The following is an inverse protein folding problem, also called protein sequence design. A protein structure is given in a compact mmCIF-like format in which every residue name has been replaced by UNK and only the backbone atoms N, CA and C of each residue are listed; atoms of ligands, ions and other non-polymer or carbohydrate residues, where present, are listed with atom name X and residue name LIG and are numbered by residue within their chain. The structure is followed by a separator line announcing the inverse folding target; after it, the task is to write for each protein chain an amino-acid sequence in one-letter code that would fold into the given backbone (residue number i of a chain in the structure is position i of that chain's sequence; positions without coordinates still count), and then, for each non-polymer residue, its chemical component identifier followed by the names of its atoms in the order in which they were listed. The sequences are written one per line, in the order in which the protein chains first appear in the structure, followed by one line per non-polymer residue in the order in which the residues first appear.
data_IF_106518983343
#
_entry.id   IF_106518983343
#
_cell.length_a   1.000
_cell.length_b   1.000
_cell.length_c   1.000
_cell.angle_alpha   90.00
_cell.angle_beta   90.00
_cell.angle_gamma   90.00
#
_symmetry.space_group_name_H-M   'P 1'
#
loop_
_entity.id
_entity.type
_entity.pdbx_description
1 polymer ?
#
# COMPACT_ATOMS: atom_id res chain seq x y z
N UNK A 1 12.00 5.74 32.62
CA UNK A 1 13.44 4.90 33.34
C UNK A 1 13.95 3.24 32.59
N UNK A 2 14.08 3.32 31.31
CA UNK A 2 13.91 1.77 30.46
C UNK A 2 15.86 2.21 30.55
N UNK A 3 16.47 2.43 31.36
CA UNK A 3 17.77 1.45 31.33
C UNK A 3 18.10 0.37 29.78
N UNK A 4 19.10 0.82 29.08
CA UNK A 4 19.71 -0.32 27.95
C UNK A 4 19.70 -1.59 28.91
N UNK A 5 19.23 -2.76 29.12
CA UNK A 5 19.52 -3.66 29.65
C UNK A 5 20.93 -4.12 28.66
N UNK A 6 22.02 -4.25 29.30
CA UNK A 6 23.26 -4.74 28.76
C UNK A 6 23.50 -5.82 29.27
N UNK A 7 22.71 -7.03 28.89
CA UNK A 7 23.51 -8.31 28.89
C UNK A 7 24.41 -8.79 28.84
N UNK A 8 25.11 -9.26 29.24
CA UNK A 8 26.65 -10.51 28.77
C UNK A 8 26.64 -10.73 27.44
N UNK A 9 27.73 -9.48 26.92
CA UNK A 9 28.54 -10.80 25.77
C UNK A 9 27.98 -10.84 24.48
N UNK A 10 26.47 -10.80 24.50
CA UNK A 10 26.09 -11.21 23.35
C UNK A 10 24.87 -9.25 22.90
N UNK A 11 24.27 -9.22 21.60
CA UNK A 11 23.75 -7.95 21.47
C UNK A 11 22.83 -8.94 21.91
N UNK A 12 21.78 -7.98 22.53
CA UNK A 12 20.04 -7.94 23.14
C UNK A 12 19.56 -8.00 21.39
N UNK A 13 18.96 -9.12 21.28
CA UNK A 13 17.70 -9.44 19.74
C UNK A 13 16.71 -7.67 20.26
N UNK A 14 16.68 -7.35 19.06
CA UNK A 14 15.64 -6.09 19.19
C UNK A 14 14.29 -6.72 18.92
N UNK A 15 13.06 -6.20 19.28
CA UNK A 15 11.88 -6.69 19.09
C UNK A 15 11.17 -5.84 17.99
N UNK A 16 11.26 -5.71 16.92
CA UNK A 16 10.23 -5.02 15.96
C UNK A 16 9.16 -5.60 15.56
N UNK A 17 8.03 -4.97 16.21
CA UNK A 17 6.26 -4.80 16.22
C UNK A 17 6.34 -4.66 14.79
N UNK A 18 5.55 -4.89 13.36
CA UNK A 18 5.27 -4.72 12.29
C UNK A 18 3.50 -4.83 11.87
N UNK A 19 2.78 -4.06 11.97
CA UNK A 19 1.70 -3.71 11.98
C UNK A 19 1.31 -3.56 10.58
N UNK A 20 0.09 -4.39 10.68
CA UNK A 20 -0.45 -5.02 9.15
C UNK A 20 -1.93 -4.64 9.17
N UNK A 21 -2.17 -3.48 8.93
CA UNK A 21 -4.02 -3.21 8.36
C UNK A 21 -4.97 -3.33 7.35
N UNK A 22 -4.00 -3.85 6.41
CA UNK A 22 -4.60 -4.32 4.94
C UNK A 22 -3.40 -4.84 4.06
N UNK A 23 -4.34 -5.25 3.06
CA UNK A 23 -3.41 -5.59 1.88
C UNK A 23 -2.26 -4.81 1.24
N UNK A 24 -2.93 -3.55 1.40
CA UNK A 24 -1.72 -2.39 0.74
C UNK A 24 -0.58 -2.61 1.76
N UNK A 25 -0.75 -1.90 3.27
CA UNK A 25 0.17 -2.14 3.68
C UNK A 25 1.06 -3.82 3.62
N UNK A 26 0.34 -4.81 3.48
CA UNK A 26 1.18 -6.33 3.65
C UNK A 26 2.17 -6.48 2.65
N UNK A 27 1.63 -5.95 1.23
CA UNK A 27 2.52 -5.95 0.02
C UNK A 27 3.51 -4.89 0.05
N UNK A 28 3.53 -4.03 0.59
CA UNK A 28 4.65 -2.92 1.15
C UNK A 28 5.48 -2.98 2.00
N UNK A 29 5.75 -4.34 3.10
CA UNK A 29 5.90 -4.28 4.23
C UNK A 29 6.40 -6.27 4.37
N UNK A 30 6.23 -7.11 3.10
CA UNK A 30 6.18 -8.13 3.15
C UNK A 30 8.13 -8.62 3.35
N UNK A 31 8.37 -7.98 2.39
CA UNK A 31 10.39 -8.18 2.50
C UNK A 31 11.14 -7.98 3.44
N UNK A 32 10.36 -6.82 4.24
CA UNK A 32 11.22 -5.93 5.77
C UNK A 32 10.72 -6.88 6.61
N UNK A 33 9.54 -7.19 6.59
CA UNK A 33 9.32 -8.42 7.43
C UNK A 33 9.86 -9.90 7.71
N UNK A 34 10.51 -10.24 6.24
CA UNK A 34 11.05 -11.44 5.71
C UNK A 34 12.97 -11.01 6.22
N UNK A 35 13.32 -9.56 5.84
CA UNK A 35 14.74 -9.78 6.24
C UNK A 35 14.77 -9.50 7.98
N UNK A 36 13.82 -8.78 8.59
CA UNK A 36 13.45 -8.60 10.21
C UNK A 36 14.07 -10.29 11.20
N UNK A 37 12.74 -10.76 10.41
CA UNK A 37 13.07 -12.60 10.84
C UNK A 37 14.02 -13.06 10.39
N UNK A 38 14.62 -13.19 9.10
CA UNK A 38 16.12 -13.67 8.80
C UNK A 38 16.87 -12.88 9.88
N UNK A 39 17.10 -11.73 10.72
CA UNK A 39 18.40 -10.97 11.32
C UNK A 39 18.38 -11.58 11.77
N UNK A 40 20.12 -11.55 12.78
CA UNK A 40 19.90 -12.42 13.75
C UNK A 40 20.30 -11.53 15.16
N UNK A 41 19.73 -10.28 15.15
CA UNK A 41 19.91 -9.47 15.83
C UNK A 41 18.05 -8.91 16.37
N UNK A 42 17.61 -9.21 15.43
CA UNK A 42 16.13 -9.10 15.57
C UNK A 42 15.15 -10.20 15.59
N UNK A 43 14.10 -9.52 16.38
CA UNK A 43 13.00 -10.47 16.34
C UNK A 43 11.81 -10.13 16.42
N UNK A 44 11.04 -10.46 14.85
CA UNK A 44 9.96 -10.14 14.65
C UNK A 44 8.61 -10.66 15.08
N UNK A 45 8.01 -9.27 15.62
CA UNK A 45 6.50 -9.58 16.12
C UNK A 45 5.85 -8.74 15.22
N UNK A 46 4.17 -9.59 14.90
CA UNK A 46 3.08 -9.18 14.24
C UNK A 46 1.91 -9.20 14.51
N UNK A 47 1.54 -7.89 14.56
CA UNK A 47 -0.15 -7.59 14.62
C UNK A 47 -0.56 -7.63 13.42
N UNK A 48 -1.82 -8.27 13.24
CA UNK A 48 -2.64 -8.00 12.04
C UNK A 48 -3.83 -7.41 12.39
N UNK A 49 -4.58 -6.27 11.70
CA UNK A 49 -5.93 -6.00 11.85
C UNK A 49 -6.70 -5.34 11.21
N UNK A 50 -7.35 -4.78 10.98
CA UNK A 50 -8.75 -3.76 10.13
C UNK A 50 -9.13 -4.68 9.53
N UNK A 51 -9.07 -4.06 8.05
CA UNK A 51 -9.15 -4.99 6.70
C UNK A 51 -8.81 -5.97 6.58
N UNK A 52 -7.37 -6.45 7.01
CA UNK A 52 -6.83 -7.33 6.67
C UNK A 52 -7.42 -8.59 7.30
N UNK A 53 -7.97 -8.51 8.37
CA UNK A 53 -8.94 -9.80 8.63
C UNK A 53 -10.41 -9.87 8.49
N UNK A 54 -10.72 -9.13 7.40
CA UNK A 54 -12.13 -9.15 6.62
C UNK A 54 -12.11 -10.07 5.08
N UNK A 55 -12.72 -10.92 5.40
CA UNK A 55 -13.09 -11.77 4.43
C UNK A 55 -13.45 -10.92 3.16
N UNK A 56 -14.11 -9.76 3.10
CA UNK A 56 -14.51 -9.20 1.51
C UNK A 56 -13.61 -8.26 1.11
N UNK A 57 -12.57 -8.13 2.03
CA UNK A 57 -10.92 -7.60 1.67
C UNK A 57 -9.90 -8.11 0.99
N UNK A 58 -10.56 -10.07 1.50
CA UNK A 58 -9.81 -11.08 0.39
C UNK A 58 -8.68 -11.48 1.76
N UNK A 59 -9.08 -11.60 3.53
CA UNK A 59 -8.80 -12.07 4.21
C UNK A 59 -7.01 -11.92 4.25
N UNK A 60 -6.67 -11.48 4.59
CA UNK A 60 -5.03 -10.61 4.02
C UNK A 60 -4.23 -11.83 5.09
N UNK A 61 -4.59 -12.04 6.42
CA UNK A 61 -4.43 -13.16 7.12
C UNK A 61 -3.77 -14.20 6.87
N UNK A 62 -4.54 -15.06 5.93
CA UNK A 62 -4.19 -16.29 5.47
C UNK A 62 -3.51 -16.06 4.70
N UNK A 63 -2.87 -14.89 3.90
CA UNK A 63 -2.10 -14.87 2.79
C UNK A 63 -0.76 -14.67 3.47
N UNK A 64 -0.65 -13.99 4.45
CA UNK A 64 0.56 -13.60 5.59
C UNK A 64 0.80 -15.22 6.48
N UNK A 65 -0.29 -16.06 6.41
CA UNK A 65 0.24 -17.15 7.15
C UNK A 65 0.74 -18.40 6.40
N UNK A 66 0.08 -18.51 4.93
CA UNK A 66 1.16 -19.08 3.84
C UNK A 66 2.09 -18.51 3.58
N UNK A 67 2.40 -17.43 3.64
CA UNK A 67 3.59 -16.57 3.55
C UNK A 67 5.22 -17.31 4.27
N UNK A 68 4.67 -18.03 5.44
CA UNK A 68 5.35 -18.20 6.85
C UNK A 68 5.65 -17.15 7.68
N UNK A 69 4.65 -16.37 8.00
CA UNK A 69 4.76 -15.41 8.70
C UNK A 69 3.26 -15.62 9.92
N UNK A 70 3.55 -15.85 11.37
CA UNK A 70 2.98 -16.20 12.54
C UNK A 70 2.33 -15.19 12.96
N UNK A 71 1.21 -13.99 13.03
CA UNK A 71 0.88 -13.19 13.59
C UNK A 71 0.96 -13.78 15.48
N UNK A 72 2.03 -12.52 15.96
CA UNK A 72 1.47 -12.81 17.42
C UNK A 72 0.22 -11.87 17.70
N UNK A 73 -0.42 -11.41 17.90
CA UNK A 73 -1.47 -11.16 17.99
C UNK A 73 -2.30 -10.58 16.89
N UNK A 74 -3.80 -11.02 16.70
CA UNK A 74 -5.01 -9.92 15.52
C UNK A 74 -6.09 -9.56 16.52
N UNK A 75 -6.00 -7.81 15.65
CA UNK A 75 -7.42 -7.08 16.36
C UNK A 75 -8.62 -6.78 15.27
N UNK A 76 -9.43 -6.38 15.70
CA UNK A 76 -10.70 -6.11 15.07
C UNK A 76 -10.93 -4.40 15.37
N UNK A 77 -10.72 -3.28 14.64
CA UNK A 77 -10.86 -2.25 14.92
C UNK A 77 -11.72 -1.13 13.72
N UNK A 78 -12.32 -2.41 12.75
CA UNK A 78 -13.27 -1.81 11.76
C UNK A 78 -14.51 -1.65 11.77
N UNK A 79 -14.81 -0.50 11.92
CA UNK A 79 -16.67 -0.50 12.01
C UNK A 79 -16.82 -0.12 10.66
N UNK A 80 -18.49 -0.66 10.65
CA UNK A 80 -18.76 -0.98 9.41
C UNK A 80 -19.35 0.39 8.80
N UNK A 81 -19.60 0.43 7.28
CA UNK A 81 -20.49 2.02 7.01
C UNK A 81 -19.50 2.53 6.01
N UNK A 82 -18.19 2.37 6.13
CA UNK A 82 -17.56 3.30 4.86
C UNK A 82 -17.86 4.52 4.57
N UNK A 83 -17.92 5.64 6.00
CA UNK A 83 -18.35 6.90 5.56
C UNK A 83 -16.79 7.57 6.55
N UNK A 84 -16.74 9.23 6.35
CA UNK A 84 -15.73 9.58 7.01
C UNK A 84 -16.26 9.34 8.81
N UNK A 85 -17.10 9.05 9.50
CA UNK A 85 -17.40 9.14 10.89
C UNK A 85 -17.06 7.42 10.86
N UNK A 86 -17.33 6.56 10.21
CA UNK A 86 -17.04 4.98 10.61
C UNK A 86 -15.34 4.78 10.63
N UNK A 87 -15.05 5.38 9.29
CA UNK A 87 -13.43 5.61 9.61
C UNK A 87 -12.49 6.26 11.28
N UNK A 88 -13.08 7.00 11.29
CA UNK A 88 -12.78 8.51 12.75
C UNK A 88 -13.36 7.01 13.84
N UNK A 89 -14.28 6.53 13.98
CA UNK A 89 -14.26 5.07 14.62
C UNK A 89 -13.12 4.38 15.26
N UNK A 90 -12.99 4.07 13.69
CA UNK A 90 -12.34 2.81 13.66
C UNK A 90 -11.18 3.09 13.81
N UNK A 91 -10.16 4.40 13.46
CA UNK A 91 -8.88 5.01 14.07
C UNK A 91 -8.81 4.88 15.74
N UNK A 92 -10.00 5.55 16.45
CA UNK A 92 -9.76 5.15 17.76
C UNK A 92 -10.40 3.99 17.98
N UNK A 93 -10.85 3.21 17.62
CA UNK A 93 -10.82 1.48 18.16
C UNK A 93 -9.79 0.94 18.01
N UNK A 94 -8.71 0.83 16.70
CA UNK A 94 -7.56 0.83 16.63
C UNK A 94 -6.38 1.09 17.66
N UNK A 95 -6.82 2.44 18.23
CA UNK A 95 -5.86 2.45 19.36
C UNK A 95 -6.03 2.20 20.77
N UNK A 96 -7.15 1.84 20.84
CA UNK A 96 -7.81 0.99 22.13
C UNK A 96 -7.08 -0.64 21.66
N UNK A 97 -7.24 -0.96 20.56
CA UNK A 97 -6.69 -2.82 20.91
C UNK A 97 -5.60 -2.73 20.79
N UNK A 98 -4.42 -1.91 20.02
CA UNK A 98 -3.18 -1.47 19.77
C UNK A 98 -2.41 -1.32 21.09
N UNK A 99 -2.76 -0.67 21.86
CA UNK A 99 -2.68 -0.22 23.28
C UNK A 99 -2.26 -1.68 24.02
N UNK A 100 -2.88 -2.35 24.21
CA UNK A 100 -3.46 -3.58 25.06
C UNK A 100 -2.33 -4.69 24.13
N UNK A 101 -2.42 -4.76 23.15
CA UNK A 101 -1.34 -6.07 22.60
C UNK A 101 -0.10 -5.01 22.47
N UNK A 102 0.21 -3.75 22.32
CA UNK A 102 1.23 -3.55 22.64
C UNK A 102 2.21 -3.48 23.86
N UNK A 103 1.43 -3.22 24.77
CA UNK A 103 1.83 -3.68 26.55
C UNK A 103 1.89 -5.18 26.55
N UNK A 104 1.36 -5.78 26.02
CA UNK A 104 1.79 -7.53 26.29
C UNK A 104 2.82 -7.86 25.14
N UNK A 105 3.32 -7.51 23.76
CA UNK A 105 4.06 -7.46 23.57
C UNK A 105 5.74 -6.54 24.10
N UNK A 106 5.16 -6.24 24.11
CA UNK A 106 6.46 -4.67 24.73
C UNK A 106 7.34 -5.12 24.04
N UNK A 107 7.38 -4.09 22.44
CA UNK A 107 8.46 -4.00 21.38
C UNK A 107 9.50 -3.32 21.77
N UNK A 108 10.70 -3.17 21.23
CA UNK A 108 11.72 -1.85 21.63
C UNK A 108 11.04 -1.17 20.00
N UNK A 109 10.56 -1.16 19.17
CA UNK A 109 10.25 -0.55 17.91
C UNK A 109 9.00 -1.12 17.58
N UNK A 110 8.19 0.42 16.99
CA UNK A 110 7.46 -0.55 16.48
C UNK A 110 6.95 0.03 14.58
N UNK A 111 7.22 -0.54 13.89
CA UNK A 111 7.27 -0.03 11.97
C UNK A 111 6.02 -0.02 11.76
N UNK A 112 5.42 0.91 11.32
CA UNK A 112 4.35 1.38 10.70
C UNK A 112 4.83 2.09 9.06
N UNK A 113 4.01 1.67 8.10
CA UNK A 113 3.63 1.77 6.58
C UNK A 113 2.80 2.58 6.16
N UNK A 114 3.13 3.74 6.02
CA UNK A 114 2.39 4.64 4.95
C UNK A 114 1.83 5.52 5.45
N UNK A 115 0.12 5.79 5.36
CA UNK A 115 -0.75 7.12 5.39
C UNK A 115 -2.49 6.60 5.45
N UNK A 116 -2.37 5.33 5.81
CA UNK A 116 -4.10 5.23 5.62
C UNK A 116 -4.18 5.43 7.66
N UNK A 117 -5.86 5.86 7.51
CA UNK A 117 -6.25 5.84 8.79
C UNK A 117 -5.77 4.63 9.89
N UNK A 118 -6.14 3.71 9.45
CA UNK A 118 -5.45 2.24 10.43
C UNK A 118 -4.24 2.46 10.77
N UNK A 119 -2.93 2.86 9.92
CA UNK A 119 -1.64 3.57 10.36
C UNK A 119 -1.66 4.80 11.52
N UNK A 120 -2.40 5.51 11.39
CA UNK A 120 -2.41 6.86 12.25
C UNK A 120 -2.66 6.04 13.82
N UNK A 121 -3.75 5.15 13.94
CA UNK A 121 -4.04 4.58 15.36
C UNK A 121 -2.81 4.01 15.42
N UNK A 122 -1.90 3.11 14.36
CA UNK A 122 -0.58 2.51 15.20
C UNK A 122 0.10 3.69 15.92
N UNK A 123 0.07 4.89 14.87
CA UNK A 123 1.36 5.66 15.13
C UNK A 123 1.15 6.39 16.14
N UNK A 124 -0.41 6.65 16.95
CA UNK A 124 -0.84 7.16 17.95
C UNK A 124 -0.31 6.59 19.35
N UNK A 125 -0.79 4.74 19.54
CA UNK A 125 -0.54 3.87 20.21
C UNK A 125 0.70 4.20 20.86
N UNK A 126 1.51 3.93 19.70
CA UNK A 126 3.34 4.07 20.13
C UNK A 126 3.59 4.83 20.59
N UNK A 127 3.11 6.51 19.93
CA UNK A 127 3.67 7.69 20.61
C UNK A 127 3.64 7.95 22.06
N UNK A 128 2.35 7.55 22.34
CA UNK A 128 1.22 7.71 23.72
C UNK A 128 2.22 6.63 24.90
N UNK A 129 2.10 5.62 24.42
CA UNK A 129 3.06 4.21 25.25
C UNK A 129 4.99 4.41 25.41
N UNK A 130 5.51 5.19 24.51
CA UNK A 130 6.74 6.26 24.46
C UNK A 130 7.57 4.52 23.95
N UNK A 131 6.62 4.24 23.07
CA UNK A 131 7.14 3.30 21.88
C UNK A 131 8.19 4.07 20.91
N UNK A 132 9.78 4.04 20.79
CA UNK A 132 9.84 4.39 19.04
C UNK A 132 9.16 3.59 18.14
N UNK A 133 8.96 4.73 17.13
CA UNK A 133 8.43 4.60 15.95
C UNK A 133 9.06 4.41 14.72
N UNK A 134 9.35 3.66 13.28
CA UNK A 134 10.10 3.92 12.82
C UNK A 134 8.67 3.64 11.44
N UNK A 135 8.77 4.27 10.93
CA UNK A 135 7.96 4.62 9.19
C UNK A 135 8.81 4.86 8.49
N UNK A 136 7.87 3.66 7.29
CA UNK A 136 8.72 3.37 5.94
C UNK A 136 7.32 4.63 4.96
N UNK A 137 7.85 5.09 3.65
CA UNK A 137 6.83 6.05 3.16
C UNK A 137 6.70 7.14 3.71
N UNK A 138 7.39 7.59 4.08
CA UNK A 138 7.39 9.28 4.55
C UNK A 138 7.63 10.08 4.04
N UNK A 139 7.24 11.22 3.82
CA UNK A 139 7.26 12.00 3.29
C UNK A 139 6.71 12.24 1.12
N UNK A 140 6.04 11.50 1.18
CA UNK A 140 5.24 11.83 -0.36
C UNK A 140 4.01 12.28 -0.40
N UNK A 141 3.60 13.16 -1.47
CA UNK A 141 2.69 13.66 -1.63
C UNK A 141 1.24 12.82 -2.17
N UNK A 142 -0.12 13.13 -1.92
CA UNK A 142 -0.99 12.59 -2.36
C UNK A 142 -2.19 13.96 -2.37
N UNK A 143 -3.19 13.34 -3.49
CA UNK A 143 -4.37 14.03 -3.65
C UNK A 143 -5.30 14.40 -2.39
N UNK A 144 -5.08 13.42 -1.15
CA UNK A 144 -6.00 13.06 -0.55
C UNK A 144 -5.68 13.28 1.03
N UNK A 145 -6.47 12.36 1.97
CA UNK A 145 -6.58 12.93 3.58
C UNK A 145 -5.02 12.02 3.79
N UNK A 146 -4.55 11.09 2.71
CA UNK A 146 -3.80 10.05 3.28
C UNK A 146 -2.55 11.01 3.50
N UNK A 147 -2.41 12.10 2.82
CA UNK A 147 -1.52 13.33 2.82
C UNK A 147 -1.51 13.61 4.15
N UNK A 148 -1.65 14.35 4.69
CA UNK A 148 -2.40 15.03 6.07
C UNK A 148 -2.04 13.73 7.13
N UNK A 149 -2.33 12.15 6.95
CA UNK A 149 -1.80 11.64 7.98
C UNK A 149 -0.45 10.89 7.84
N UNK A 150 0.07 10.63 6.47
CA UNK A 150 1.10 10.50 6.59
C UNK A 150 2.72 11.55 7.14
N UNK A 151 2.21 12.93 6.97
CA UNK A 151 2.99 13.99 7.85
C UNK A 151 2.78 13.76 8.98
N UNK A 152 1.84 13.64 9.57
CA UNK A 152 1.36 13.43 11.45
C UNK A 152 2.00 12.27 11.98
N UNK A 153 1.93 10.89 10.93
CA UNK A 153 2.83 9.83 11.05
C UNK A 153 3.98 10.24 10.94
N UNK A 154 4.84 10.78 10.26
CA UNK A 154 6.51 11.14 10.07
C UNK A 154 6.47 11.88 11.53
N UNK A 155 5.90 13.08 11.90
CA UNK A 155 6.07 13.84 13.19
C UNK A 155 6.08 13.17 14.65
N UNK A 156 5.57 11.95 14.13
CA UNK A 156 4.99 11.24 15.47
C UNK A 156 6.53 9.73 15.80
N UNK A 157 6.60 10.00 14.60
CA UNK A 157 8.49 8.52 14.42
C UNK A 157 9.65 9.32 14.44
N UNK A 158 10.57 8.33 14.88
CA UNK A 158 11.72 8.42 15.11
C UNK A 158 12.44 8.13 14.55
N UNK A 159 12.57 7.50 13.15
CA UNK A 159 13.17 6.92 12.06
C UNK A 159 12.31 6.72 11.04
N UNK A 160 12.81 7.13 10.12
CA UNK A 160 12.21 7.75 8.56
C UNK A 160 12.98 6.78 7.52
N UNK A 161 11.84 6.44 7.05
CA UNK A 161 12.54 5.56 5.73
C UNK A 161 11.42 6.09 4.16
N UNK A 162 11.78 6.92 3.84
CA UNK A 162 11.66 7.53 2.67
C UNK A 162 11.88 6.40 1.26
N UNK A 163 11.01 6.62 0.12
CA UNK A 163 11.41 5.77 -0.91
C UNK A 163 12.31 5.99 -2.15
N UNK A 164 11.80 7.92 -2.08
CA UNK A 164 12.49 8.51 -3.38
C UNK A 164 13.11 9.71 -2.90
N UNK A 165 13.85 10.11 -3.08
CA UNK A 165 14.56 11.91 -3.00
C UNK A 165 13.81 12.38 -2.88
N UNK A 166 13.13 13.07 -3.09
CA UNK A 166 12.00 14.19 -3.11
C UNK A 166 11.28 13.80 -2.19
N UNK A 167 11.15 12.35 -1.43
CA UNK A 167 10.17 12.23 0.09
C UNK A 167 11.46 12.75 0.79
N UNK A 168 12.75 11.97 0.48
CA UNK A 168 13.59 12.22 2.00
C UNK A 168 13.83 13.91 1.76
N UNK A 169 13.73 14.43 0.78
CA UNK A 169 13.75 16.26 0.84
C UNK A 169 12.83 16.86 1.97
N UNK A 170 11.78 16.50 1.69
CA UNK A 170 10.13 16.49 2.07
C UNK A 170 10.34 16.08 4.04
N UNK A 171 10.93 14.76 4.59
CA UNK A 171 11.02 14.62 5.64
C UNK A 171 12.12 15.68 6.49
N UNK A 172 12.90 15.79 5.70
CA UNK A 172 14.29 16.86 6.27
C UNK A 172 13.79 18.46 6.17
N UNK A 173 12.87 18.63 5.81
CA UNK A 173 12.19 19.88 5.74
C UNK A 173 11.28 19.87 6.63
N UNK A 174 10.62 18.86 6.92
CA UNK A 174 9.84 18.65 8.08
C UNK A 174 10.19 19.21 9.50
N UNK A 175 11.67 19.18 9.42
CA UNK A 175 12.39 19.25 10.66
C UNK A 175 12.81 17.69 11.55
N UNK A 176 12.63 16.85 10.47
CA UNK A 176 13.16 15.51 11.00
C UNK A 176 14.88 15.87 11.31
N UNK A 177 15.85 15.16 12.39
CA UNK A 177 16.94 15.39 12.73
C UNK A 177 17.93 13.90 11.21
N UNK A 178 18.56 14.76 10.56
CA UNK A 178 19.09 14.02 9.25
C UNK A 178 20.35 12.62 9.59
N UNK A 179 20.25 12.24 10.74
CA UNK A 179 20.51 10.63 10.98
C UNK A 179 19.56 10.00 11.71
N UNK A 180 18.17 10.33 11.34
CA UNK A 180 17.27 9.72 11.57
C UNK A 180 16.59 9.16 10.23
N UNK A 181 16.78 9.98 9.34
CA UNK A 181 16.04 9.86 8.05
C UNK A 181 16.94 8.73 6.59
N UNK A 182 16.94 8.14 6.19
CA UNK A 182 17.42 6.91 5.57
C UNK A 182 16.45 6.57 4.29
N UNK A 183 17.14 7.20 3.24
CA UNK A 183 16.80 6.68 1.89
C UNK A 183 16.95 5.11 1.54
N UNK A 184 16.12 4.52 1.61
CA UNK A 184 15.63 3.35 1.42
C UNK A 184 15.12 2.76 0.12
N UNK A 185 14.72 2.87 -0.74
CA UNK A 185 13.33 2.85 -1.05
C UNK A 185 12.45 2.03 -0.62
N UNK A 186 11.69 1.82 -1.91
CA UNK A 186 9.96 1.25 -1.88
C UNK A 186 9.90 -0.29 -1.38
N UNK A 187 9.40 -1.07 -0.17
CA UNK A 187 10.19 -2.22 -0.22
C UNK A 187 9.15 -3.27 -1.13
N UNK A 188 7.55 -2.41 -1.73
CA UNK A 188 7.44 -3.29 -2.98
C UNK A 188 7.88 -3.41 -3.84
N UNK A 189 9.07 -2.67 -4.07
CA UNK A 189 10.34 -2.85 -5.39
C UNK A 189 11.11 -4.24 -5.19
N UNK A 190 11.15 -4.55 -3.59
CA UNK A 190 11.59 -5.63 -4.02
C UNK A 190 11.20 -6.94 -4.25
N UNK A 191 9.66 -7.37 -4.00
CA UNK A 191 9.01 -8.20 -4.38
C UNK A 191 9.20 -8.12 -5.75
N UNK A 192 9.23 -7.50 -6.80
CA UNK A 192 9.60 -7.80 -8.33
C UNK A 192 10.77 -8.39 -8.77
N UNK A 193 11.72 -7.90 -8.11
CA UNK A 193 13.42 -8.82 -8.34
C UNK A 193 13.31 -9.66 -7.98
N UNK A 194 12.52 -10.45 -7.09
CA UNK A 194 12.84 -12.38 -6.56
C UNK A 194 11.47 -12.73 -7.29
N UNK A 195 10.74 -12.43 -7.77
CA UNK A 195 9.57 -13.04 -8.45
C UNK A 195 9.82 -13.34 -9.94
N UNK A 196 9.65 -14.59 -10.72
CA UNK A 196 9.23 -15.03 -12.17
C UNK A 196 8.11 -14.25 -12.54
N UNK A 197 7.97 -12.83 -13.22
CA UNK A 197 7.02 -12.22 -14.04
C UNK A 197 6.40 -12.77 -15.20
N UNK A 198 6.54 -13.84 -15.55
CA UNK A 198 6.20 -14.63 -15.91
C UNK A 198 5.20 -14.58 -16.04
N UNK A 199 3.33 -14.69 -17.12
CA UNK A 199 2.40 -15.29 -16.93
C UNK A 199 1.85 -16.32 -16.70
N UNK A 200 1.21 -16.45 -15.44
CA UNK A 200 0.86 -18.17 -14.94
C UNK A 200 -0.86 -17.77 -15.56
N UNK A 201 -1.50 -18.81 -16.94
CA UNK A 201 -2.69 -18.94 -17.42
C UNK A 201 -3.33 -18.94 -16.13
N UNK A 202 -3.01 -19.40 -14.87
CA UNK A 202 -3.96 -19.84 -13.95
C UNK A 202 -4.78 -19.02 -12.98
N UNK A 203 -3.81 -17.54 -12.89
CA UNK A 203 -4.60 -16.65 -12.73
C UNK A 203 -5.89 -15.78 -12.92
N UNK A 204 -6.10 -16.19 -14.42
CA UNK A 204 -7.20 -16.12 -15.15
C UNK A 204 -8.41 -17.10 -15.17
N UNK A 205 -8.46 -17.95 -13.67
CA UNK A 205 -9.13 -19.12 -13.33
C UNK A 205 -10.11 -18.29 -12.82
N UNK A 206 -11.68 -18.45 -13.36
CA UNK A 206 -12.85 -18.03 -13.23
C UNK A 206 -13.42 -17.92 -11.64
N UNK A 207 -12.82 -19.43 -11.22
CA UNK A 207 -13.31 -19.63 -9.73
C UNK A 207 -12.47 -18.32 -8.86
N UNK A 208 -12.05 -17.77 -9.15
CA UNK A 208 -11.32 -16.55 -8.35
C UNK A 208 -11.97 -15.26 -8.08
N UNK A 209 -13.09 -14.95 -9.10
CA UNK A 209 -13.52 -14.04 -9.36
C UNK A 209 -15.36 -14.15 -9.86
N UNK A 210 -15.78 -13.00 -10.40
CA UNK A 210 -16.90 -12.71 -10.68
C UNK A 210 -17.23 -12.64 -12.34
N UNK A 211 -17.55 -12.80 -13.70
CA UNK A 211 -17.64 -11.49 -14.74
C UNK A 211 -17.46 -12.86 -15.95
N UNK A 212 -16.71 -12.17 -16.74
CA UNK A 212 -16.04 -12.71 -18.35
C UNK A 212 -14.99 -13.98 -18.02
N UNK A 213 -15.40 -14.77 -18.60
CA UNK A 213 -13.64 -15.72 -18.85
C UNK A 213 -12.77 -15.01 -19.82
N UNK A 214 -11.53 -14.81 -19.03
CA UNK A 214 -10.24 -14.03 -19.90
C UNK A 214 -9.08 -14.67 -20.17
N UNK A 215 -8.99 -14.78 -21.62
CA UNK A 215 -7.94 -15.28 -22.30
C UNK A 215 -6.67 -14.83 -22.02
N UNK A 216 -5.45 -15.56 -21.14
CA UNK A 216 -4.23 -14.85 -21.28
C UNK A 216 -3.36 -14.74 -22.09
N UNK A 217 -4.12 -15.46 -23.52
CA UNK A 217 -2.82 -15.20 -24.60
C UNK A 217 -3.22 -14.19 -24.88
N UNK A 218 -4.57 -13.57 -25.21
CA UNK A 218 -4.71 -12.10 -25.45
C UNK A 218 -4.32 -10.77 -24.75
N UNK A 219 -3.92 -9.76 -25.38
CA UNK A 219 -4.05 -8.19 -24.62
C UNK A 219 -4.83 -8.23 -23.77
N UNK A 220 -4.57 -7.74 -22.76
CA UNK A 220 -5.67 -7.29 -21.36
C UNK A 220 -5.30 -6.06 -20.62
N UNK A 221 -6.14 -5.16 -20.25
CA UNK A 221 -5.91 -4.31 -18.87
C UNK A 221 -6.07 -4.73 -17.70
N UNK A 222 -5.56 -3.90 -16.60
CA UNK A 222 -6.01 -4.23 -15.14
C UNK A 222 -6.44 -2.54 -14.79
N UNK A 223 -7.36 -2.70 -14.13
CA UNK A 223 -8.01 -1.76 -13.98
C UNK A 223 -8.28 -1.54 -12.43
N UNK A 224 -7.93 -0.59 -11.33
CA UNK A 224 -8.03 -0.69 -9.88
C UNK A 224 -7.96 0.96 -9.52
N UNK A 225 -9.43 1.42 -9.60
CA UNK A 225 -9.88 2.15 -8.60
C UNK A 225 -10.37 2.89 -7.56
N UNK A 226 -9.89 3.25 -6.50
CA UNK A 226 -10.46 3.69 -5.22
C UNK A 226 -11.15 4.87 -5.51
N UNK A 227 -12.43 5.22 -4.00
CA UNK A 227 -12.18 6.20 -3.75
C UNK A 227 -11.57 7.48 -3.63
N UNK A 228 -11.61 8.68 -3.75
CA UNK A 228 -11.02 9.54 -3.39
C UNK A 228 -12.21 9.75 -1.80
N UNK A 229 -11.05 10.19 -0.55
CA UNK A 229 -12.10 10.06 0.43
C UNK A 229 -12.18 11.87 0.65
N UNK A 230 -11.49 12.93 0.23
CA UNK A 230 -11.25 14.18 0.36
C UNK A 230 -13.09 14.55 -0.80
N UNK A 231 -13.11 13.93 -1.91
CA UNK A 231 -14.56 13.92 -2.76
C UNK A 231 -15.78 12.83 -2.28
N UNK A 232 -15.72 12.75 -0.95
CA UNK A 232 -16.72 11.68 -0.85
C UNK A 232 -18.03 12.50 -1.00
N UNK A 233 -18.52 10.99 -1.97
CA UNK A 233 -20.06 11.72 -2.41
C UNK A 233 -20.33 11.22 -3.44
N UNK A 234 -19.10 11.60 -4.16
CA UNK A 234 -18.76 11.75 -5.93
C UNK A 234 -18.31 10.85 -6.37
N UNK A 235 -18.20 8.88 -5.76
CA UNK A 235 -17.69 7.93 -5.93
C UNK A 235 -18.46 7.24 -6.97
N UNK A 236 -19.84 7.37 -7.27
CA UNK A 236 -20.54 6.61 -8.42
C UNK A 236 -20.49 6.61 -9.66
N UNK A 237 -20.11 8.66 -9.22
CA UNK A 237 -20.46 9.43 -10.97
C UNK A 237 -18.49 8.91 -11.26
N UNK A 238 -17.53 9.27 -10.56
CA UNK A 238 -16.07 9.22 -10.76
C UNK A 238 -15.55 7.31 -11.81
N UNK A 239 -16.53 6.49 -10.85
CA UNK A 239 -16.47 4.83 -11.33
C UNK A 239 -17.58 4.80 -12.50
N UNK A 240 -18.69 5.56 -12.78
CA UNK A 240 -18.95 5.43 -13.99
C UNK A 240 -18.40 5.77 -15.17
N UNK A 241 -17.86 7.23 -14.96
CA UNK A 241 -16.59 7.73 -16.36
C UNK A 241 -15.48 6.78 -16.52
N UNK A 242 -15.15 6.18 -15.89
CA UNK A 242 -14.14 4.93 -15.79
C UNK A 242 -14.61 3.94 -16.62
N UNK A 243 -15.47 3.17 -16.08
CA UNK A 243 -16.63 1.88 -16.84
C UNK A 243 -16.86 2.34 -18.18
N UNK A 244 -17.16 3.54 -18.54
CA UNK A 244 -17.57 3.85 -20.08
C UNK A 244 -16.43 4.24 -20.81
N UNK A 245 -15.39 4.29 -20.32
CA UNK A 245 -13.97 4.71 -21.22
C UNK A 245 -13.76 2.92 -21.53
N UNK A 246 -13.95 2.09 -20.15
CA UNK A 246 -13.59 0.86 -20.25
C UNK A 246 -14.39 -0.04 -21.50
N UNK A 247 -15.67 0.03 -21.51
CA UNK A 247 -16.38 -0.37 -22.38
C UNK A 247 -16.21 0.32 -23.63
N UNK A 248 -15.66 1.45 -23.74
CA UNK A 248 -15.48 1.62 -25.57
C UNK A 248 -14.22 1.33 -25.61
N UNK A 249 -12.92 1.24 -25.03
CA UNK A 249 -11.86 0.30 -25.19
C UNK A 249 -11.69 -0.87 -25.81
N UNK A 250 -13.02 -1.56 -25.33
CA UNK A 250 -13.92 -2.68 -25.27
C UNK A 250 -12.44 -4.25 -25.52
N UNK A 251 -11.55 -3.55 -24.75
CA UNK A 251 -10.39 -5.09 -24.09
C UNK A 251 -10.54 -5.57 -23.46
N UNK A 252 -10.40 -7.17 -22.77
CA UNK A 252 -10.47 -7.91 -22.03
C UNK A 252 -9.79 -7.35 -21.10
N UNK A 253 -10.28 -7.24 -20.09
CA UNK A 253 -10.12 -6.24 -18.33
C UNK A 253 -10.17 -7.09 -17.07
N UNK A 254 -8.82 -6.97 -16.46
CA UNK A 254 -9.25 -7.51 -14.87
C UNK A 254 -9.33 -6.04 -14.14
N UNK A 255 -10.48 -6.52 -13.20
CA UNK A 255 -10.55 -5.00 -12.29
C UNK A 255 -10.73 -5.99 -11.19
N UNK A 256 -9.81 -5.04 -10.36
CA UNK A 256 -10.04 -5.25 -8.77
C UNK A 256 -11.16 -4.47 -8.01
N UNK A 257 -11.87 -4.79 -6.83
CA UNK A 257 -11.97 -4.16 -5.79
C UNK A 257 -11.47 -3.38 -5.56
N UNK A 258 -12.36 -1.90 -4.96
CA UNK A 258 -11.52 -0.66 -4.31
C UNK A 258 -11.03 -1.00 -2.70
N UNK A 259 -10.01 -0.33 -1.78
CA UNK A 259 -10.17 -0.39 -0.71
C UNK A 259 -11.02 -0.33 -0.06
N UNK A 260 -11.44 -0.65 1.63
CA UNK A 260 -12.36 0.27 2.59
C UNK A 260 -12.06 1.18 3.39
N UNK A 261 -11.80 2.30 2.33
CA UNK A 261 -11.75 3.79 2.39
C UNK A 261 -13.35 4.44 2.45
N UNK A 262 -13.30 4.93 2.85
CA UNK A 262 -14.61 6.05 2.76
C UNK A 262 -15.33 6.33 1.12
N UNK A 263 -16.20 6.21 1.11
CA UNK A 263 -17.05 6.42 -0.29
C UNK A 263 -16.51 5.00 -1.28
N UNK A 264 -16.31 4.00 -0.75
CA UNK A 264 -16.13 2.65 -0.94
C UNK A 264 -17.45 1.61 -1.69
N UNK A 265 -18.12 2.36 -1.35
CA UNK A 265 -19.27 1.39 -1.35
C UNK A 265 -20.07 2.03 -2.64
N UNK A 266 -19.82 3.31 -2.56
CA UNK A 266 -20.55 4.14 -4.14
C UNK A 266 -19.86 3.28 -5.52
N UNK A 267 -18.02 3.27 -5.21
CA UNK A 267 -17.33 2.55 -6.30
C UNK A 267 -18.15 1.34 -6.49
N UNK A 268 -18.24 0.51 -5.53
CA UNK A 268 -18.89 -1.01 -5.50
C UNK A 268 -20.08 -0.60 -5.88
N UNK A 269 -20.93 -0.10 -5.32
CA UNK A 269 -22.02 0.08 -6.23
C UNK A 269 -22.27 0.18 -8.46
N UNK A 270 -21.54 1.24 -8.26
CA UNK A 270 -21.12 1.43 -9.80
C UNK A 270 -20.71 -0.20 -10.57
N UNK A 271 -19.78 -0.44 -9.78
CA UNK A 271 -19.21 -2.23 -10.59
C UNK A 271 -20.31 -3.10 -10.77
N UNK A 272 -21.32 -2.99 -9.32
CA UNK A 272 -22.11 -3.95 -9.71
C UNK A 272 -23.28 -3.36 -10.90
N UNK A 273 -23.71 -2.65 -10.99
CA UNK A 273 -24.54 -1.81 -11.72
C UNK A 273 -24.02 -1.99 -13.24
N UNK A 274 -22.66 -1.73 -13.48
CA UNK A 274 -21.91 -2.27 -14.31
C UNK A 274 -22.54 -3.89 -15.37
N UNK A 275 -21.79 -4.95 -14.25
CA UNK A 275 -21.98 -5.96 -13.99
C UNK A 275 -23.47 -6.64 -14.97
N UNK A 276 -24.44 -5.69 -13.97
CA UNK A 276 -25.58 -6.97 -14.15
C UNK A 276 -25.98 -5.83 -15.57
N UNK A 277 -25.73 -4.56 -15.97
CA UNK A 277 -26.33 -4.31 -17.21
C UNK A 277 -24.92 -4.67 -18.56
N UNK A 278 -24.01 -4.89 -18.58
CA UNK A 278 -22.82 -5.29 -19.51
C UNK A 278 -22.84 -6.99 -18.84
N UNK A 279 -23.61 -7.77 -19.10
CA UNK A 279 -23.33 -9.36 -19.13
C UNK A 279 -22.18 -10.28 -19.45
N UNK A 280 -22.24 -9.57 -21.17
CA UNK A 280 -21.39 -10.39 -22.32
C UNK A 280 -20.26 -9.05 -22.06
N UNK A 281 -19.89 -8.22 -20.99
CA UNK A 281 -18.61 -7.38 -21.47
C UNK A 281 -17.47 -8.52 -20.96
N UNK A 282 -16.24 -8.35 -21.91
CA UNK A 282 -15.16 -8.82 -21.53
C UNK A 282 -14.36 -8.20 -20.45
N UNK A 283 -14.99 -8.77 -18.90
CA UNK A 283 -14.43 -7.91 -17.47
C UNK A 283 -14.96 -9.45 -16.79
N UNK A 284 -13.74 -9.05 -15.89
CA UNK A 284 -13.50 -9.85 -14.82
C UNK A 284 -13.17 -9.41 -13.52
N UNK A 285 -13.93 -9.22 -12.36
CA UNK A 285 -13.76 -8.33 -11.32
C UNK A 285 -13.06 -9.53 -10.02
N UNK A 286 -11.86 -9.29 -9.67
CA UNK A 286 -11.72 -10.09 -8.39
C UNK A 286 -11.04 -8.87 -7.25
N UNK A 287 -11.32 -9.79 -6.33
CA UNK A 287 -11.15 -9.34 -5.23
C UNK A 287 -9.56 -9.17 -4.71
N UNK A 288 -8.83 -9.88 -5.35
CA UNK A 288 -7.64 -9.86 -4.47
C UNK A 288 -6.16 -10.85 -5.35
N UNK A 289 -5.45 -10.72 -4.95
CA UNK A 289 -4.38 -11.24 -5.58
C UNK A 289 -2.90 -11.47 -4.86
N UNK A 290 -2.31 -12.75 -4.26
CA UNK A 290 -0.87 -12.67 -3.62
C UNK A 290 -0.77 -11.38 -4.73
N UNK A 291 0.66 -10.92 -3.88
CA UNK A 291 1.63 -9.94 -4.16
C UNK A 291 2.48 -10.26 -5.24
N UNK A 292 2.56 -11.80 -4.99
CA UNK A 292 3.30 -12.38 -6.57
C UNK A 292 2.47 -12.62 -7.68
N UNK A 293 1.14 -13.33 -7.98
CA UNK A 293 0.34 -13.05 -8.85
C UNK A 293 0.03 -11.40 -9.64
N UNK A 294 -0.43 -10.98 -8.47
CA UNK A 294 -0.10 -9.25 -8.79
C UNK A 294 0.56 -8.72 -9.80
N UNK A 295 2.01 -8.93 -9.26
CA UNK A 295 2.92 -8.49 -10.26
C UNK A 295 3.38 -9.07 -11.33
N UNK A 296 2.74 -10.34 -11.80
CA UNK A 296 3.00 -11.16 -13.12
C UNK A 296 2.06 -10.27 -13.82
N UNK A 297 0.52 -10.16 -12.77
CA UNK A 297 -0.72 -9.60 -13.97
C UNK A 297 -0.36 -8.18 -14.34
N UNK A 298 0.10 -7.05 -13.42
CA UNK A 298 0.58 -5.78 -13.79
C UNK A 298 1.69 -5.92 -14.76
N UNK A 299 2.65 -6.86 -14.29
CA UNK A 299 3.78 -6.63 -15.61
C UNK A 299 3.51 -7.50 -17.07
N UNK A 300 2.50 -8.14 -17.44
CA UNK A 300 1.90 -8.76 -18.47
C UNK A 300 0.67 -7.79 -19.14
N UNK A 301 0.31 -7.10 -18.36
CA UNK A 301 -0.95 -5.82 -18.80
C UNK A 301 -0.53 -4.93 -19.88
N UNK A 302 -1.35 -4.85 -20.98
CA UNK A 302 -1.03 -3.59 -21.71
C UNK A 302 -1.31 -1.97 -21.48
N UNK A 303 -2.17 -2.05 -20.65
CA UNK A 303 -2.13 -0.54 -20.02
C UNK A 303 -2.73 -0.69 -18.03
N UNK A 304 -2.26 0.31 -17.55
CA UNK A 304 -2.87 0.13 -16.28
C UNK A 304 -3.74 1.32 -15.87
N UNK A 305 -4.92 0.84 -15.44
CA UNK A 305 -5.67 2.30 -15.58
C UNK A 305 -6.73 2.26 -14.40
N UNK A 306 -6.75 3.68 -13.80
CA UNK A 306 -7.24 3.88 -12.28
C UNK A 306 -6.30 5.13 -11.36
N UNK A 307 -6.32 4.81 -10.08
CA UNK A 307 -5.84 5.88 -9.66
C UNK A 307 -5.11 5.20 -8.13
N UNK A 308 -4.79 3.85 -8.66
CA UNK A 308 -3.75 2.97 -7.88
C UNK A 308 -2.73 3.30 -7.71
N UNK A 309 -1.63 3.74 -6.41
CA UNK A 309 -0.27 3.89 -6.30
C UNK A 309 0.44 2.85 -7.16
N UNK A 310 -0.14 1.59 -7.04
CA UNK A 310 0.81 0.68 -7.56
C UNK A 310 1.34 0.87 -9.51
N UNK A 311 0.38 1.72 -9.59
CA UNK A 311 0.84 2.10 -11.04
C UNK A 311 1.52 3.05 -11.20
N UNK A 312 1.64 3.62 -10.10
CA UNK A 312 3.18 4.68 -10.20
C UNK A 312 4.50 3.90 -9.81
N UNK A 313 4.36 3.08 -8.77
CA UNK A 313 5.53 2.51 -8.13
C UNK A 313 6.21 1.19 -8.86
N UNK A 314 4.56 0.15 -8.54
CA UNK A 314 4.80 -1.41 -9.71
C UNK A 314 5.42 -0.58 -10.56
N UNK A 315 4.04 -0.08 -11.34
CA UNK A 315 4.70 0.32 -12.59
C UNK A 315 5.58 0.89 -13.63
N UNK A 316 6.23 2.00 -12.75
CA UNK A 316 7.32 2.65 -13.12
C UNK A 316 8.68 1.54 -13.09
N UNK A 317 8.72 0.77 -12.01
CA UNK A 317 10.06 0.01 -12.22
C UNK A 317 9.65 -1.28 -13.44
N UNK A 318 8.47 -1.98 -13.76
CA UNK A 318 7.98 -2.71 -14.82
C UNK A 318 8.00 -2.06 -15.76
N UNK A 319 7.44 -1.08 -16.04
CA UNK A 319 7.83 -0.26 -17.40
C UNK A 319 6.54 -0.20 -17.83
N UNK A 320 5.52 -0.26 -17.10
CA UNK A 320 3.99 -0.57 -17.65
C UNK A 320 3.36 0.62 -17.74
N UNK A 321 2.92 0.98 -19.35
CA UNK A 321 1.95 2.04 -19.18
C UNK A 321 1.13 2.21 -18.38
N UNK A 322 0.17 3.66 -18.08
CA UNK A 322 -0.17 3.91 -16.92
C UNK A 322 -1.32 4.91 -17.18
N UNK A 323 -2.58 4.82 -17.03
CA UNK A 323 -3.50 6.22 -16.78
C UNK A 323 -3.90 6.25 -15.12
N UNK A 324 -3.29 7.59 -14.96
CA UNK A 324 -3.38 8.04 -13.70
C UNK A 324 -4.66 8.49 -13.86
N UNK A 325 -6.22 8.18 -12.98
CA UNK A 325 -7.38 8.62 -13.27
C UNK A 325 -7.69 9.54 -12.09
N UNK A 326 -8.09 11.36 -12.10
CA UNK A 326 -8.69 11.99 -10.93
C UNK A 326 -7.59 12.62 -10.00
N UNK A 327 -7.66 12.93 -9.06
CA UNK A 327 -7.33 13.53 -7.88
C UNK A 327 -6.57 12.82 -6.78
N UNK A 328 -6.54 11.82 -6.62
CA UNK A 328 -6.11 11.24 -5.61
C UNK A 328 -4.64 10.79 -5.62
N UNK A 329 -3.58 10.68 -7.10
CA UNK A 329 -2.25 10.54 -6.67
C UNK A 329 -1.69 12.21 -7.07
N UNK A 330 -2.62 13.13 -6.74
CA UNK A 330 -2.40 14.41 -7.42
C UNK A 330 -0.83 15.06 -6.79
N UNK A 331 -0.22 15.70 -7.54
CA UNK A 331 1.54 15.99 -7.00
C UNK A 331 2.35 14.84 -6.80
N UNK A 332 1.97 13.66 -6.42
CA UNK A 332 2.82 11.95 -6.96
C UNK A 332 3.85 12.45 -7.43
N UNK A 333 5.03 12.00 -7.11
CA UNK A 333 6.15 11.78 -7.93
C UNK A 333 5.75 10.40 -8.69
N UNK A 334 6.27 10.53 -10.29
CA UNK A 334 6.32 9.74 -10.88
C UNK A 334 7.03 9.44 -11.91
N UNK A 335 7.17 8.50 -12.89
CA UNK A 335 7.99 7.91 -13.93
C UNK A 335 7.22 8.56 -15.06
N UNK A 336 7.97 7.70 -16.67
CA UNK A 336 7.62 8.48 -17.57
C UNK A 336 6.08 7.68 -18.31
N UNK A 337 6.31 6.42 -17.44
CA UNK A 337 4.97 5.48 -17.85
C UNK A 337 3.78 5.82 -17.09
N UNK A 338 3.38 7.49 -16.86
CA UNK A 338 2.32 7.76 -16.24
C UNK A 338 1.68 8.79 -17.00
N UNK A 339 0.71 8.54 -17.84
CA UNK A 339 -0.29 9.72 -17.80
C UNK A 339 -1.53 9.84 -17.06
N UNK A 340 -1.92 11.23 -16.94
CA UNK A 340 -3.27 11.57 -16.68
C UNK A 340 -4.17 11.90 -17.42
N UNK A 341 -5.73 11.43 -16.97
CA UNK A 341 -6.74 12.09 -17.26
C UNK A 341 -7.58 12.06 -16.06
N UNK A 342 -8.93 12.63 -16.58
CA UNK A 342 -9.81 13.61 -15.62
C UNK A 342 -10.73 12.66 -15.49
N UNK A 343 -11.85 12.78 -14.43
CA UNK A 343 -13.17 11.98 -14.40
C UNK A 343 -13.79 12.09 -15.99
N UNK A 344 -13.42 12.11 -16.92
CA UNK A 344 -14.21 11.85 -18.61
C UNK A 344 -14.27 10.60 -19.14
N UNK A 345 -14.97 10.09 -19.61
CA UNK A 345 -14.58 8.95 -20.33
C UNK A 345 -14.05 8.76 -21.81
N UNK A 346 -14.14 10.45 -22.74
CA UNK A 346 -13.17 10.53 -23.80
C UNK A 346 -12.08 10.81 -23.37
N UNK A 347 -11.41 11.47 -22.42
CA UNK A 347 -9.94 11.75 -21.88
C UNK A 347 -9.73 10.48 -21.66
N UNK A 348 -10.11 9.82 -20.81
CA UNK A 348 -9.53 8.50 -19.99
C UNK A 348 -9.51 7.32 -21.45
N UNK A 349 -10.66 7.12 -22.25
CA UNK A 349 -10.33 6.44 -23.82
C UNK A 349 -9.09 6.50 -24.23
N UNK A 350 -9.10 8.30 -24.39
CA UNK A 350 -7.30 8.84 -25.40
C UNK A 350 -6.58 8.14 -24.68
N UNK A 351 -6.13 8.67 -23.58
CA UNK A 351 -4.90 8.52 -23.16
C UNK A 351 -4.59 7.11 -23.02
N UNK A 352 -5.71 6.27 -22.58
CA UNK A 352 -5.56 4.59 -22.71
C UNK A 352 -5.31 3.95 -23.79
N UNK A 353 -5.53 4.95 -24.66
CA UNK A 353 -4.94 4.40 -26.33
C UNK A 353 -3.61 4.64 -26.44
N UNK A 354 -3.24 6.19 -26.31
CA UNK A 354 -2.00 6.17 -26.32
C UNK A 354 -1.79 6.13 -25.69
N UNK A 355 -1.50 5.21 -24.48
CA UNK A 355 -0.08 4.60 -23.59
C UNK A 355 -0.30 3.07 -24.28
N UNK A 356 -1.24 2.39 -24.77
CA UNK A 356 -1.31 0.77 -25.08
C UNK A 356 -0.68 1.29 -26.77
N UNK A 357 -0.51 2.31 -27.57
CA UNK A 357 0.28 2.20 -28.87
C UNK A 357 2.38 2.49 -28.38
N UNK A 358 1.83 3.12 -27.23
CA UNK A 358 3.37 3.34 -27.00
C UNK A 358 3.82 2.61 -26.62
N UNK A 359 3.08 1.07 -26.00
CA UNK A 359 3.87 0.32 -25.13
C UNK A 359 4.29 0.25 -24.36
N UNK A 360 5.49 -0.19 -24.15
CA UNK A 360 6.26 -0.53 -22.69
C UNK A 360 7.48 0.60 -22.92
N UNK A 361 7.88 1.20 -20.93
CA UNK A 361 8.76 1.87 -20.95
C UNK A 361 9.94 1.37 -20.34
N UNK A 362 10.63 2.27 -20.45
CA UNK A 362 11.91 1.39 -19.64
C UNK A 362 11.75 1.86 -18.08
N UNK A 363 12.39 0.89 -17.60
CA UNK A 363 12.44 0.78 -15.89
C UNK A 363 12.84 2.20 -15.53
N UNK A 364 11.69 2.23 -14.40
CA UNK A 364 12.34 3.38 -13.74
C UNK A 364 12.28 2.79 -12.32
N UNK A 365 14.45 3.18 -11.81
CA UNK A 365 14.43 2.92 -10.22
C UNK A 365 14.15 3.97 -9.41
N UNK A 366 12.92 4.93 -9.59
CA UNK A 366 13.27 6.21 -8.73
C UNK A 366 12.23 5.55 -7.40
N UNK A 367 11.46 4.81 -7.01
CA UNK A 367 11.32 3.97 -5.98
C UNK A 367 12.10 2.72 -5.26
N UNK A 368 13.32 2.98 -5.86
CA UNK A 368 14.06 1.32 -5.03
C UNK A 368 14.66 0.74 -6.42
N UNK A 369 15.73 0.15 -5.82
CA UNK A 369 16.15 -0.97 -6.37
C UNK A 369 16.01 -2.27 -5.61
N UNK A 370 15.34 -2.93 -5.55
CA UNK A 370 14.53 -3.98 -4.68
C UNK A 370 15.44 -4.43 -3.83
N UNK A 371 16.22 -3.65 -2.73
CA UNK A 371 17.14 -4.01 -1.47
C UNK A 371 16.65 -3.59 -0.52
N UNK A 372 15.27 -2.19 -0.54
CA UNK A 372 15.07 -1.60 0.57
C UNK A 372 14.33 -2.83 2.14
N UNK A 373 14.11 -3.58 2.23
CA UNK A 373 13.84 -4.21 3.17
C UNK A 373 14.74 -4.61 3.55
N UNK A 374 16.00 -5.21 3.24
CA UNK A 374 17.24 -5.57 3.59
C UNK A 374 18.00 -4.59 4.19
N UNK A 375 17.68 -3.49 3.84
CA UNK A 375 18.15 -1.88 4.23
C UNK A 375 17.66 -1.78 5.69
N UNK A 376 16.03 -1.39 5.37
CA UNK A 376 15.78 -1.35 6.27
C UNK A 376 15.67 -2.07 7.95
N UNK A 377 15.91 -3.73 7.73
CA UNK A 377 16.23 -4.37 8.57
C UNK A 377 17.40 -4.13 9.48
N UNK A 378 18.42 -3.41 8.44
CA UNK A 378 19.67 -3.57 9.33
C UNK A 378 20.05 -2.11 9.89
N UNK A 379 19.14 -1.30 9.57
CA UNK A 379 19.53 -0.03 10.34
C UNK A 379 18.26 0.16 11.74
N UNK A 380 17.15 -0.36 11.35
CA UNK A 380 16.65 -0.91 12.57
C UNK A 380 17.54 -1.71 13.80
N UNK A 381 18.36 -2.07 13.66
CA UNK A 381 19.26 -3.32 14.26
C UNK A 381 19.98 -2.59 14.76
N UNK A 382 20.92 -1.31 13.81
CA UNK A 382 22.00 -0.46 14.12
C UNK A 382 21.68 0.68 14.52
N UNK A 383 20.50 1.36 14.86
CA UNK A 383 20.00 2.42 15.35
C UNK A 383 19.88 3.06 16.67
N UNK A 384 20.78 3.61 17.36
CA UNK A 384 20.36 4.19 18.52
C UNK A 384 19.05 5.11 18.27
N UNK A 385 17.91 4.88 19.09
CA UNK A 385 16.73 5.51 19.21
C UNK A 385 16.65 5.95 21.02
N UNK A 386 16.38 7.26 20.92
CA UNK A 386 15.87 7.62 21.61
C UNK A 386 14.09 8.33 22.28
N UNK A 387 13.42 8.07 23.08
CA UNK A 387 12.25 8.16 23.09
C UNK A 387 11.57 9.15 23.21
N UNK A 388 12.99 10.88 23.50
CA UNK A 388 12.63 11.87 23.31
C UNK A 388 12.65 12.34 22.24
N UNK A 389 11.63 12.51 21.27
CA UNK A 389 12.01 13.20 19.64
C UNK A 389 12.48 14.67 20.20
N UNK A 390 13.15 15.65 19.45
CA UNK A 390 13.14 17.15 18.93
C UNK A 390 13.21 17.28 17.54
N UNK A 391 12.93 18.53 17.39
CA UNK A 391 13.13 18.98 16.01
C UNK A 391 14.33 19.53 15.84
N UNK A 392 14.68 19.39 15.02
CA UNK A 392 16.26 19.42 14.14
C UNK A 392 16.08 21.16 13.23
N UNK A 393 15.96 22.14 14.06
CA UNK A 393 15.76 23.15 12.98
C UNK A 393 17.62 23.34 12.30
N UNK A 394 17.01 23.77 11.33
CA UNK A 394 18.15 23.90 9.94
C UNK A 394 18.73 25.71 10.63
#
# INVERSE_FOLDING_TARGET
MNAIRKLNGSPAIRKICVVVNSRANYARIKSVMRAVQQHNRLELQLIVGASAMLYRYGNVVDLIRADGFEPSAVIYSIVEGENPTTMAKSTGMGIIELSSQLENLQPDIVLTVADRFETMATAIAAAYMNIPLAHTQGGEVTGSIDESVRHAITKLAHIHFPATEQAHDFVMRMGEAPETVHLTGCPAIDLLVDVDLSLDPDLFDGERGTGANLDPSQPYMVVLQHPVTTEYGSGFEQISATLEAVRRINMQTVWLWPNVDAGSDDVSKGLRMYREENPDADVHFYRNFPAEDYARLINNAAVLVGNSSSALREGAYLGVPAVNIGTRQGGREHAANVRHADYDPDAIELVAREQMNHGRYESSHMFGDGHAGKRIANLLADSEITVQKRLAYA
#
